data_IF_464888869774
#
_entry.id   IF_464888869774
#
_cell.length_a   1.000
_cell.length_b   1.000
_cell.length_c   1.000
_cell.angle_alpha   90.00
_cell.angle_beta   90.00
_cell.angle_gamma   90.00
#
_symmetry.space_group_name_H-M   'P 1'
#
loop_
_entity.id
_entity.type
_entity.pdbx_description
1 polymer ?
#
# COMPACT_ATOMS: atom_id res chain seq x y z
N UNK A 1 -16.23 21.94 12.08
CA UNK A 1 -15.87 21.34 11.04
C UNK A 1 -14.72 20.93 10.57
N UNK A 2 -13.64 21.33 10.71
CA UNK A 2 -12.19 20.82 10.32
C UNK A 2 -11.65 19.54 11.14
N UNK A 3 -12.17 19.69 13.04
CA UNK A 3 -11.93 18.81 13.65
C UNK A 3 -12.44 17.23 12.73
N UNK A 4 -13.71 17.33 12.43
CA UNK A 4 -14.13 16.04 11.54
C UNK A 4 -13.55 15.60 10.28
N UNK A 5 -13.25 16.67 9.86
CA UNK A 5 -12.00 16.64 8.49
C UNK A 5 -10.85 16.04 8.56
N UNK A 6 -10.34 16.63 9.89
CA UNK A 6 -8.95 15.75 10.39
C UNK A 6 -9.54 14.65 11.01
N UNK A 7 -10.12 14.55 11.83
CA UNK A 7 -10.09 12.67 12.12
C UNK A 7 -10.59 11.87 10.90
N UNK A 8 -11.16 12.30 10.06
CA UNK A 8 -11.06 11.19 8.74
C UNK A 8 -10.05 11.42 7.95
N UNK A 9 -9.15 12.51 8.16
CA UNK A 9 -7.72 12.30 7.26
C UNK A 9 -7.23 11.34 7.93
N UNK A 10 -6.98 11.46 9.55
CA UNK A 10 -6.26 10.44 9.84
C UNK A 10 -6.24 9.08 10.22
N UNK A 11 -7.71 8.92 10.04
CA UNK A 11 -8.37 7.36 9.67
C UNK A 11 -7.94 7.20 8.27
N UNK A 12 -8.04 7.39 7.52
CA UNK A 12 -7.89 7.11 5.90
C UNK A 12 -5.97 6.92 5.72
N UNK A 13 -5.54 7.89 6.24
CA UNK A 13 -4.19 7.63 6.48
C UNK A 13 -3.57 6.44 7.58
N UNK A 14 -4.09 6.32 8.37
CA UNK A 14 -4.21 4.97 9.26
C UNK A 14 -4.18 3.56 8.26
N UNK A 15 -5.48 3.82 8.16
CA UNK A 15 -5.69 2.78 6.76
C UNK A 15 -4.35 2.43 5.57
N UNK A 16 -3.87 3.66 5.01
CA UNK A 16 -2.98 3.66 4.17
C UNK A 16 -1.50 3.03 4.76
N UNK A 17 -1.78 2.91 5.81
CA UNK A 17 -0.14 2.68 6.59
C UNK A 17 -0.41 1.38 6.99
N UNK A 18 -1.42 0.63 7.05
CA UNK A 18 -1.67 -1.04 7.02
C UNK A 18 -2.05 -1.21 6.00
N UNK A 19 -2.44 -1.22 4.73
CA UNK A 19 -2.38 -1.59 3.66
C UNK A 19 -0.87 -1.46 2.97
N UNK A 20 -0.30 -0.58 3.27
CA UNK A 20 1.13 -0.07 2.30
C UNK A 20 2.11 -1.05 2.95
N UNK A 21 1.93 -1.36 4.71
CA UNK A 21 2.68 -2.31 5.38
C UNK A 21 2.70 -3.48 5.03
N UNK A 22 0.98 -4.34 4.72
CA UNK A 22 0.64 -5.24 4.29
C UNK A 22 1.93 -5.45 3.01
N UNK A 23 1.89 -4.61 2.25
CA UNK A 23 2.17 -4.75 0.93
C UNK A 23 3.60 -5.13 1.17
N UNK A 24 4.34 -4.36 2.03
CA UNK A 24 5.87 -4.75 2.14
C UNK A 24 6.07 -5.88 2.45
N UNK A 25 5.48 -6.61 4.08
CA UNK A 25 5.45 -7.53 4.52
C UNK A 25 5.51 -8.96 3.13
N UNK A 26 4.19 -8.88 2.61
CA UNK A 26 3.76 -9.10 1.26
C UNK A 26 5.33 -9.89 0.04
N UNK A 27 5.73 -8.45 -0.01
CA UNK A 27 7.17 -8.53 -0.93
C UNK A 27 8.07 -9.56 -0.55
N UNK A 28 8.07 -9.34 1.01
CA UNK A 28 9.26 -9.82 1.97
C UNK A 28 9.52 -11.81 1.86
N UNK A 29 8.20 -11.68 1.94
CA UNK A 29 7.62 -13.79 2.13
C UNK A 29 7.66 -13.88 1.05
N UNK A 30 7.48 -13.45 -0.18
CA UNK A 30 7.54 -14.01 -1.90
C UNK A 30 8.82 -13.67 -1.81
N UNK A 31 9.99 -13.34 -1.90
CA UNK A 31 11.06 -12.81 -1.79
C UNK A 31 12.08 -14.21 -0.88
N UNK A 32 11.18 -14.53 -0.26
CA UNK A 32 11.75 -15.76 1.25
C UNK A 32 11.65 -17.00 0.56
N UNK A 33 9.89 -16.87 0.15
CA UNK A 33 9.48 -18.13 -0.60
C UNK A 33 10.50 -18.36 -1.65
N UNK A 34 10.83 -17.59 -2.77
CA UNK A 34 11.09 -17.86 -3.88
C UNK A 34 12.72 -18.27 -3.32
N UNK A 35 13.63 -17.62 -2.78
CA UNK A 35 14.68 -17.99 -1.92
C UNK A 35 14.95 -19.50 -1.60
N UNK A 36 14.24 -20.07 -0.56
CA UNK A 36 13.99 -21.46 -0.23
C UNK A 36 13.18 -22.96 -1.10
N UNK A 37 13.30 -21.61 -2.48
CA UNK A 37 12.78 -22.68 -3.53
C UNK A 37 11.31 -23.65 -3.12
N UNK A 38 10.69 -22.83 -2.88
CA UNK A 38 9.05 -23.70 -2.09
C UNK A 38 8.07 -22.95 -2.94
N UNK A 39 8.32 -21.90 -3.97
CA UNK A 39 7.91 -21.23 -5.14
C UNK A 39 8.95 -20.91 -6.29
N UNK A 40 8.34 -21.39 -7.68
CA UNK A 40 9.19 -21.41 -8.74
C UNK A 40 9.73 -20.13 -8.92
N UNK A 41 11.02 -19.64 -9.51
CA UNK A 41 11.17 -19.03 -9.78
C UNK A 41 10.65 -17.50 -10.52
N UNK A 42 10.04 -18.42 -11.63
CA UNK A 42 9.05 -17.53 -12.65
C UNK A 42 7.60 -17.12 -11.87
N UNK A 43 7.21 -18.19 -11.21
CA UNK A 43 5.82 -17.67 -10.51
C UNK A 43 6.31 -16.57 -9.16
N UNK A 44 7.81 -17.17 -8.27
CA UNK A 44 8.31 -15.34 -7.61
C UNK A 44 8.15 -14.06 -8.01
N UNK A 45 9.07 -14.16 -9.37
CA UNK A 45 9.17 -12.89 -10.45
C UNK A 45 8.15 -12.32 -10.52
N UNK A 46 6.91 -13.33 -11.26
CA UNK A 46 5.29 -12.34 -11.51
C UNK A 46 5.08 -11.73 -10.08
N UNK A 47 4.91 -12.60 -9.03
CA UNK A 47 4.09 -12.34 -7.94
C UNK A 47 4.64 -10.93 -7.53
N UNK A 48 6.06 -10.42 -7.91
CA UNK A 48 6.76 -9.48 -7.35
C UNK A 48 6.51 -8.54 -8.30
N UNK A 49 6.65 -8.83 -9.60
CA UNK A 49 5.78 -7.76 -10.38
C UNK A 49 4.33 -7.42 -10.36
N UNK A 50 3.75 -7.80 -9.97
CA UNK A 50 1.92 -7.49 -9.28
C UNK A 50 1.86 -7.13 -8.26
N UNK A 51 3.05 -7.16 -7.52
CA UNK A 51 3.08 -6.38 -6.10
C UNK A 51 3.67 -4.68 -5.87
N UNK A 52 4.36 -4.65 -7.44
CA UNK A 52 5.25 -3.18 -7.05
C UNK A 52 3.57 -2.88 -7.85
N UNK A 53 2.90 -3.12 -9.16
CA UNK A 53 1.87 -2.51 -9.74
C UNK A 53 0.67 -2.42 -8.65
N UNK A 54 0.41 -3.18 -7.62
CA UNK A 54 -0.27 -2.93 -6.76
C UNK A 54 -0.28 -1.81 -5.35
N UNK A 55 1.03 -1.65 -5.14
CA UNK A 55 1.32 -0.80 -4.21
C UNK A 55 1.62 0.66 -4.99
N UNK A 56 1.84 0.62 -6.64
CA UNK A 56 1.53 1.63 -7.07
C UNK A 56 0.32 2.39 -7.44
N UNK A 57 -0.56 1.38 -7.55
CA UNK A 57 -1.84 1.78 -7.37
C UNK A 57 -2.52 2.33 -5.93
N UNK A 58 -1.98 1.75 -5.10
CA UNK A 58 -2.34 2.31 -3.33
C UNK A 58 -1.62 3.42 -3.16
N UNK A 59 -0.49 3.67 -3.51
CA UNK A 59 0.19 5.07 -3.21
C UNK A 59 -0.81 6.10 -4.40
N UNK A 60 -0.79 5.52 -5.17
CA UNK A 60 -1.33 6.67 -6.37
C UNK A 60 -3.00 7.30 -5.63
N UNK A 61 -3.81 6.24 -5.70
CA UNK A 61 -5.22 5.81 -5.13
C UNK A 61 -5.70 6.96 -3.66
N UNK A 62 -4.61 6.59 -2.62
CA UNK A 62 -4.82 7.39 -0.99
C UNK A 62 -4.14 8.89 -1.35
N UNK A 63 -2.76 8.77 -2.19
CA UNK A 63 -2.37 10.26 -2.22
C UNK A 63 -3.55 10.94 -2.85
N UNK A 64 -4.02 10.36 -4.07
CA UNK A 64 -5.29 11.39 -4.29
C UNK A 64 -6.53 11.78 -3.67
N UNK A 65 -6.51 11.29 -2.78
CA UNK A 65 -7.70 10.95 -1.53
C UNK A 65 -7.39 12.16 -0.34
N UNK A 66 -6.19 11.34 0.04
CA UNK A 66 -5.85 12.43 1.12
C UNK A 66 -5.38 13.81 0.80
N UNK A 67 -4.97 14.26 -0.54
CA UNK A 67 -4.60 15.45 -1.11
C UNK A 67 -5.99 16.20 -1.49
N UNK A 68 -7.26 15.84 -1.71
CA UNK A 68 -8.16 16.07 -1.78
C UNK A 68 -8.88 16.40 -0.14
N UNK A 69 -8.63 15.99 0.54
CA UNK A 69 -9.15 16.08 1.92
C UNK A 69 -8.32 17.32 2.69
N UNK A 70 -7.02 17.25 2.41
CA UNK A 70 -6.09 17.88 3.15
C UNK A 70 -6.04 20.09 2.50
N UNK A 71 -6.98 19.48 1.15
CA UNK A 71 -6.99 20.82 0.38
C UNK A 71 -8.22 21.43 0.65
N UNK A 72 -8.99 20.86 1.26
CA UNK A 72 -10.36 21.23 1.91
C UNK A 72 -9.99 21.46 3.48
N UNK A 73 -8.89 20.98 3.67
CA UNK A 73 -8.87 21.70 5.00
C UNK A 73 -7.99 22.84 5.33
N UNK A 74 -7.50 23.30 4.37
CA UNK A 74 -6.61 24.76 3.80
C UNK A 74 -7.89 25.46 3.34
#
# INVERSE_FOLDING_TARGET
>A
MEDKRKIIYDSIFDVFKIIFGYEIVFLGATILQTACKVISFSVGTALIVMDLIARFFTVWVFSAVLYDIYKKLN
#
